data_IF_671546202941
#
_entry.id   IF_671546202941
#
_cell.length_a   1.000
_cell.length_b   1.000
_cell.length_c   1.000
_cell.angle_alpha   90.00
_cell.angle_beta   90.00
_cell.angle_gamma   90.00
#
_symmetry.space_group_name_H-M   'P 1'
#
loop_
_entity.id
_entity.type
_entity.pdbx_description
1 polymer ?
#
# COMPACT_ATOMS: atom_id res chain seq x y z
N UNK A 1 -1.20 -18.19 -11.57
CA UNK A 1 -2.35 -17.88 -10.61
C UNK A 1 -2.09 -17.29 -9.66
N UNK A 2 -2.71 -16.14 -9.08
CA UNK A 2 -2.96 -15.39 -8.00
C UNK A 2 -3.79 -15.72 -7.17
N UNK A 3 -4.75 -16.29 -5.78
CA UNK A 3 -5.71 -15.82 -5.29
C UNK A 3 -5.69 -14.85 -4.66
N UNK A 4 -6.73 -13.96 -4.80
CA UNK A 4 -7.33 -12.67 -3.79
C UNK A 4 -8.25 -12.80 -3.09
N UNK A 5 -8.43 -12.40 -1.53
CA UNK A 5 -9.66 -12.35 -0.97
C UNK A 5 -9.71 -11.39 -0.50
N UNK A 6 -10.85 -10.59 -0.60
CA UNK A 6 -11.24 -9.33 -0.42
C UNK A 6 -12.45 -9.20 0.85
N UNK A 7 -12.26 -8.12 1.61
CA UNK A 7 -13.39 -7.70 2.51
C UNK A 7 -13.96 -6.69 1.97
N UNK A 8 -15.29 -7.00 1.48
CA UNK A 8 -16.35 -6.21 0.85
C UNK A 8 -17.32 -5.84 1.98
N UNK A 9 -17.51 -4.86 2.35
CA UNK A 9 -19.18 -4.08 2.63
C UNK A 9 -20.22 -4.20 1.38
N UNK A 10 -21.16 -4.83 1.54
CA UNK A 10 -22.26 -5.70 0.92
C UNK A 10 -22.90 -4.47 -0.09
N UNK A 11 -22.85 -3.06 0.37
CA UNK A 11 -23.51 -2.02 -0.80
C UNK A 11 -22.29 -1.60 -1.64
N UNK A 12 -21.11 -2.18 -2.00
CA UNK A 12 -19.97 -1.61 -2.61
C UNK A 12 -19.55 -3.03 -3.56
N UNK A 13 -20.49 -3.73 -2.97
CA UNK A 13 -20.57 -5.63 -3.58
C UNK A 13 -20.24 -5.54 -4.98
N UNK A 14 -21.66 -4.71 -5.63
CA UNK A 14 -21.60 -5.05 -7.30
C UNK A 14 -20.55 -4.05 -7.76
N UNK A 15 -20.76 -2.82 -7.19
CA UNK A 15 -19.65 -2.13 -7.88
C UNK A 15 -18.06 -2.72 -8.39
N UNK A 16 -17.93 -3.48 -7.37
CA UNK A 16 -16.54 -3.62 -6.59
C UNK A 16 -16.18 -4.95 -8.06
N UNK A 17 -17.52 -5.95 -7.80
CA UNK A 17 -17.35 -6.88 -9.05
C UNK A 17 -17.36 -6.63 -10.37
N UNK A 18 -18.01 -5.38 -10.68
CA UNK A 18 -18.45 -4.39 -11.97
C UNK A 18 -16.60 -3.93 -12.18
N UNK A 19 -16.13 -3.37 -11.28
CA UNK A 19 -14.60 -2.84 -11.53
C UNK A 19 -13.36 -4.06 -11.72
N UNK A 20 -13.76 -5.10 -11.17
CA UNK A 20 -13.04 -6.54 -11.62
C UNK A 20 -12.78 -7.32 -12.70
N UNK A 21 -14.42 -6.86 -13.04
CA UNK A 21 -14.65 -7.71 -14.55
C UNK A 21 -13.92 -6.86 -15.61
N UNK A 22 -13.73 -5.09 -15.72
CA UNK A 22 -13.52 -3.91 -16.54
C UNK A 22 -12.17 -4.73 -16.56
N UNK A 23 -11.49 -4.74 -15.21
CA UNK A 23 -9.96 -5.75 -15.23
C UNK A 23 -9.75 -6.48 -16.00
N UNK A 24 -10.98 -7.51 -16.72
CA UNK A 24 -10.51 -9.13 -17.40
C UNK A 24 -10.82 -9.90 -15.96
N UNK A 25 -10.69 -9.61 -15.17
CA UNK A 25 -10.67 -10.48 -14.15
C UNK A 25 -11.91 -12.14 -14.07
N UNK A 26 -11.54 -13.50 -14.65
CA UNK A 26 -12.79 -13.83 -15.12
C UNK A 26 -13.40 -14.84 -14.26
N UNK A 27 -12.56 -15.09 -12.87
CA UNK A 27 -13.47 -16.13 -11.96
C UNK A 27 -13.53 -15.67 -10.46
N UNK A 28 -14.50 -15.52 -9.78
CA UNK A 28 -14.73 -14.80 -8.91
C UNK A 28 -15.76 -15.81 -7.99
N UNK A 29 -15.22 -16.38 -6.95
CA UNK A 29 -15.74 -17.68 -6.45
C UNK A 29 -16.16 -16.38 -5.00
N UNK A 30 -17.57 -16.93 -5.34
CA UNK A 30 -18.61 -16.11 -4.25
C UNK A 30 -17.94 -17.14 -2.69
N UNK A 31 -18.04 -16.85 -2.04
CA UNK A 31 -18.61 -17.35 -0.94
C UNK A 31 -19.52 -16.23 0.25
N UNK A 32 -20.49 -16.61 0.16
CA UNK A 32 -21.82 -16.15 1.26
C UNK A 32 -21.48 -16.23 2.47
N UNK A 33 -20.21 -16.18 3.47
CA UNK A 33 -19.51 -16.10 4.47
C UNK A 33 -20.41 -15.11 5.22
N UNK A 34 -20.37 -14.98 6.10
CA UNK A 34 -20.42 -13.83 6.87
C UNK A 34 -19.45 -13.88 7.71
N UNK A 35 -19.15 -12.34 7.89
CA UNK A 35 -17.41 -12.49 8.58
C UNK A 35 -17.66 -12.22 10.25
N UNK A 36 -16.96 -13.01 10.62
CA UNK A 36 -16.54 -12.99 11.96
C UNK A 36 -16.08 -11.97 12.83
N UNK A 37 -16.01 -10.93 13.55
CA UNK A 37 -15.03 -9.91 14.20
C UNK A 37 -13.52 -10.63 14.66
N UNK A 38 -13.37 -11.82 14.59
CA UNK A 38 -12.34 -12.42 14.90
C UNK A 38 -11.37 -12.17 13.28
N UNK A 39 -12.15 -12.56 12.12
CA UNK A 39 -11.58 -12.77 11.02
C UNK A 39 -11.54 -11.27 9.95
N UNK A 40 -12.32 -10.03 11.15
CA UNK A 40 -11.92 -8.94 10.23
C UNK A 40 -11.04 -8.24 11.66
N UNK A 41 -10.29 -8.44 12.64
CA UNK A 41 -9.77 -8.25 13.12
C UNK A 41 -7.91 -8.86 12.23
N UNK A 42 -8.04 -10.12 12.09
CA UNK A 42 -7.01 -10.21 11.52
C UNK A 42 -6.98 -10.01 9.67
N UNK A 43 -7.94 -9.98 9.10
CA UNK A 43 -7.85 -8.85 7.90
C UNK A 43 -6.82 -7.45 7.95
N UNK A 44 -7.21 -6.89 9.18
CA UNK A 44 -6.78 -5.60 9.48
C UNK A 44 -4.99 -5.61 10.19
N UNK A 45 -5.07 -6.48 10.55
CA UNK A 45 -3.40 -7.33 11.51
C UNK A 45 -2.93 -7.21 10.11
N UNK A 46 -3.13 -8.07 8.84
CA UNK A 46 -2.83 -8.10 7.60
C UNK A 46 -2.70 -7.00 6.83
N UNK A 47 -3.31 -6.14 6.91
CA UNK A 47 -3.03 -4.91 5.80
C UNK A 47 -2.14 -3.90 6.72
N UNK A 48 -2.06 -4.03 8.33
CA UNK A 48 -1.26 -3.17 9.03
C UNK A 48 0.28 -3.89 8.60
N UNK A 49 0.64 -5.25 8.25
CA UNK A 49 1.88 -5.58 8.20
C UNK A 49 2.28 -5.19 7.08
N UNK A 50 0.98 -5.31 5.68
CA UNK A 50 1.33 -4.93 4.46
C UNK A 50 1.85 -3.55 4.47
N UNK A 51 1.35 -2.50 4.83
CA UNK A 51 2.18 -1.32 5.06
C UNK A 51 3.39 -0.96 5.59
N UNK A 52 3.55 -1.96 6.48
CA UNK A 52 4.77 -1.74 7.26
C UNK A 52 6.01 -2.22 6.19
N UNK A 53 5.34 -3.46 5.65
CA UNK A 53 6.28 -3.92 4.08
C UNK A 53 6.66 -2.74 3.82
N UNK A 54 5.49 -2.60 3.04
CA UNK A 54 5.75 -0.91 2.13
C UNK A 54 6.55 0.17 2.68
N UNK A 55 6.49 0.43 3.50
CA UNK A 55 7.04 1.79 4.42
C UNK A 55 8.78 1.40 4.35
N UNK A 56 8.80 -0.17 4.82
CA UNK A 56 9.89 -0.89 4.86
C UNK A 56 10.93 -0.91 3.63
N UNK A 57 10.31 -1.18 2.42
CA UNK A 57 10.36 -1.60 1.26
C UNK A 57 10.85 0.23 0.68
N UNK A 58 10.51 1.18 0.80
CA UNK A 58 10.56 2.34 0.61
C UNK A 58 11.68 3.33 1.04
N UNK A 59 11.92 2.55 2.35
CA UNK A 59 13.98 3.23 2.69
C UNK A 59 14.15 2.19 2.04
N UNK A 60 15.05 3.80 1.50
CA UNK A 60 16.36 3.35 0.68
C UNK A 60 17.48 4.09 1.84
N UNK A 61 17.85 2.33 2.16
CA UNK A 61 19.30 2.22 3.24
C UNK A 61 20.31 3.25 2.94
N UNK A 62 20.47 4.45 3.65
CA UNK A 62 21.66 5.23 3.26
C UNK A 62 22.80 4.81 3.89
N UNK A 63 22.72 3.61 4.26
CA UNK A 63 24.36 3.18 5.26
C UNK A 63 25.06 2.09 4.40
N UNK A 64 26.14 2.05 4.28
CA UNK A 64 26.79 1.22 3.25
C UNK A 64 26.87 -0.28 4.19
N UNK A 65 26.99 -1.45 3.32
CA UNK A 65 26.46 -3.04 3.59
C UNK A 65 27.43 -3.50 4.43
N UNK A 66 27.93 -2.49 5.23
CA UNK A 66 29.64 -2.98 6.06
C UNK A 66 29.25 -3.94 7.26
N UNK A 67 27.79 -3.38 7.96
CA UNK A 67 27.40 -4.16 9.19
C UNK A 67 27.19 -5.72 9.29
N UNK A 68 27.26 -6.71 10.12
CA UNK A 68 26.83 -8.20 9.42
C UNK A 68 25.91 -7.71 9.89
N UNK A 69 24.80 -8.60 8.76
CA UNK A 69 23.41 -8.96 8.61
C UNK A 69 22.71 -9.59 10.27
N UNK A 70 22.22 -8.63 10.96
CA UNK A 70 21.39 -8.74 12.26
C UNK A 70 20.38 -10.29 11.32
N UNK A 71 20.17 -11.49 11.72
CA UNK A 71 19.28 -12.04 11.39
C UNK A 71 17.93 -12.29 12.37
N UNK A 72 17.35 -11.60 11.64
CA UNK A 72 15.89 -11.75 12.68
C UNK A 72 14.80 -13.38 12.21
N UNK A 73 14.46 -13.72 13.23
CA UNK A 73 13.80 -15.06 13.27
C UNK A 73 12.26 -15.25 13.82
N UNK A 74 12.23 -14.04 14.20
CA UNK A 74 10.78 -13.81 14.82
C UNK A 74 9.94 -12.46 14.26
N UNK A 75 9.15 -12.94 13.27
CA UNK A 75 8.79 -11.57 12.45
C UNK A 75 7.84 -11.05 13.28
N UNK A 76 6.95 -11.64 13.93
CA UNK A 76 5.75 -10.56 15.07
C UNK A 76 6.60 -9.50 16.25
N UNK A 77 7.82 -10.50 16.77
CA UNK A 77 8.15 -9.07 17.51
C UNK A 77 8.73 -8.77 17.21
N UNK A 78 9.60 -8.39 15.79
CA UNK A 78 10.02 -7.54 14.90
C UNK A 78 9.31 -6.63 13.96
N UNK A 79 7.66 -7.21 13.68
CA UNK A 79 6.94 -6.08 13.27
C UNK A 79 6.18 -5.17 14.41
N UNK A 80 6.33 -6.09 15.95
CA UNK A 80 6.22 -5.02 16.82
C UNK A 80 7.03 -4.01 17.30
N UNK A 81 7.87 -3.99 16.91
CA UNK A 81 9.53 -3.06 17.26
C UNK A 81 8.99 -2.05 15.92
N UNK A 82 8.82 -2.52 14.81
CA UNK A 82 8.70 -1.48 13.95
C UNK A 82 7.52 -0.44 14.49
N UNK A 83 6.54 -0.89 14.47
CA UNK A 83 5.10 -0.61 14.65
C UNK A 83 5.46 0.57 16.36
N UNK A 84 6.09 0.33 17.15
CA UNK A 84 6.33 1.35 18.36
C UNK A 84 7.34 2.03 17.74
N UNK A 85 8.47 1.66 17.10
CA UNK A 85 9.36 2.83 16.59
C UNK A 85 8.51 4.23 15.80
N UNK A 86 8.26 3.57 14.66
CA UNK A 86 6.96 4.54 14.07
C UNK A 86 6.15 5.21 14.87
N UNK A 87 5.80 4.68 15.61
CA UNK A 87 4.43 6.12 16.59
C UNK A 87 5.49 6.82 17.71
N UNK A 88 6.83 6.36 17.95
CA UNK A 88 7.71 7.24 18.74
C UNK A 88 8.32 7.87 17.56
N UNK A 89 8.82 7.34 16.91
CA UNK A 89 9.34 9.30 15.82
C UNK A 89 7.90 10.05 15.49
N UNK A 90 6.63 9.38 15.21
CA UNK A 90 5.58 10.37 14.98
C UNK A 90 5.61 11.34 16.42
N UNK A 91 5.12 10.94 17.13
CA UNK A 91 5.25 11.84 18.82
C UNK A 91 6.57 12.56 19.63
N UNK A 92 8.21 12.38 19.13
CA UNK A 92 9.18 12.99 18.92
C UNK A 92 8.81 13.90 17.79
N UNK A 93 8.58 13.84 16.45
CA UNK A 93 8.83 14.86 15.57
C UNK A 93 7.08 15.69 15.63
N UNK A 94 6.17 15.34 16.61
CA UNK A 94 4.91 16.38 17.03
C UNK A 94 5.97 17.25 17.91
N UNK A 95 6.43 16.66 18.99
CA UNK A 95 7.33 17.75 20.31
C UNK A 95 8.24 18.68 19.15
N UNK A 96 9.22 17.64 18.23
CA UNK A 96 9.77 18.71 17.56
C UNK A 96 8.85 20.16 17.08
N UNK A 97 8.06 19.71 16.07
CA UNK A 97 7.54 21.05 15.75
C UNK A 97 7.17 22.13 16.90
N UNK A 98 6.81 21.57 17.82
CA UNK A 98 6.35 22.34 19.34
C UNK A 98 7.01 23.28 19.20
N UNK A 99 8.41 22.71 19.98
CA UNK A 99 9.57 22.99 20.60
C UNK A 99 10.29 23.94 19.33
N UNK A 100 10.39 23.51 18.02
CA UNK A 100 11.17 24.52 17.02
C UNK A 100 9.86 26.14 16.60
N UNK A 101 8.67 25.74 16.82
CA UNK A 101 7.47 27.22 16.86
C UNK A 101 8.04 27.82 18.26
N UNK A 102 8.38 27.00 19.55
CA UNK A 102 8.50 28.31 20.53
C UNK A 102 10.11 28.91 20.28
N UNK A 103 11.01 27.81 20.13
CA UNK A 103 11.91 28.63 19.10
C UNK A 103 12.11 29.92 18.40
N UNK A 104 11.18 30.08 17.28
CA UNK A 104 10.84 31.29 16.72
C UNK A 104 9.71 32.13 16.80
N UNK A 105 9.09 31.61 18.36
CA UNK A 105 8.85 33.07 18.81
C UNK A 105 9.51 33.71 20.03
N UNK A 106 10.48 33.26 20.55
CA UNK A 106 11.75 33.36 21.28
C UNK A 106 13.23 33.80 20.64
N UNK A 107 13.00 33.47 19.42
CA UNK A 107 14.58 34.44 18.78
C UNK A 107 14.68 35.63 18.40
N UNK A 108 13.53 36.43 18.52
CA UNK A 108 13.40 37.87 18.51
C UNK A 108 13.95 38.35 19.81
N UNK A 109 13.48 37.82 20.93
CA UNK A 109 13.76 38.10 22.38
C UNK A 109 15.48 37.99 22.85
N UNK A 110 16.27 37.02 21.88
CA UNK A 110 17.57 36.71 22.09
C UNK A 110 17.44 35.79 23.35
N UNK A 111 18.84 34.90 24.02
CA UNK A 111 19.10 34.43 25.11
C UNK A 111 19.05 35.50 25.66
N UNK A 112 17.92 35.13 27.27
CA UNK A 112 18.15 35.71 28.59
C UNK A 112 18.12 34.59 29.72
N UNK A 113 18.50 35.53 30.87
CA UNK A 113 18.63 34.29 31.75
C UNK A 113 17.18 34.62 32.89
N UNK A 114 16.46 33.47 33.09
CA UNK A 114 14.97 33.59 33.46
C UNK A 114 15.04 33.52 35.12
N UNK A 115 16.78 32.93 35.91
CA UNK A 115 17.04 33.30 37.19
C UNK A 115 16.93 34.74 37.66
N UNK A 116 17.63 35.27 36.27
CA UNK A 116 17.57 36.86 36.93
C UNK A 116 16.39 38.10 36.48
N UNK A 117 15.49 37.58 35.84
CA UNK A 117 14.41 37.91 35.99
C UNK A 117 13.19 37.45 37.19
N UNK A 118 13.60 36.37 37.83
CA UNK A 118 13.05 36.02 38.89
C UNK A 118 14.00 37.02 40.36
N UNK A 119 15.05 37.33 40.01
CA UNK A 119 16.08 37.93 41.16
C UNK A 119 15.65 39.58 40.89
N UNK A 120 15.06 39.84 40.21
CA UNK A 120 14.31 41.68 39.47
C UNK A 120 13.11 41.79 40.78
N UNK A 121 12.39 40.19 39.86
CA UNK A 121 11.05 40.57 40.98
C UNK A 121 10.93 40.72 42.14
N UNK A 122 11.72 39.92 42.97
CA UNK A 122 12.28 39.61 44.02
C UNK A 122 12.48 41.10 44.92
N UNK A 123 13.02 41.93 43.97
CA UNK A 123 13.42 43.10 44.18
C UNK A 123 12.49 44.08 43.98
N UNK A 124 11.12 44.01 43.47
CA UNK A 124 9.57 44.65 42.91
C UNK A 124 10.07 45.17 41.80
N UNK A 125 10.96 44.48 41.23
CA UNK A 125 11.13 45.29 39.41
C UNK A 125 10.83 44.28 38.64
N UNK A 126 10.02 44.57 37.87
CA UNK A 126 8.92 43.69 36.95
C UNK A 126 9.16 43.94 35.72
N UNK A 127 9.66 43.13 34.81
CA UNK A 127 9.87 42.87 33.19
C UNK A 127 8.65 42.82 33.07
N UNK A 128 8.34 42.99 31.56
CA UNK A 128 6.94 42.81 30.80
C UNK A 128 7.33 43.00 29.58
N UNK A 129 7.06 41.87 28.73
CA UNK A 129 7.81 41.56 27.54
C UNK A 129 6.52 42.28 26.63
N UNK A 130 6.29 42.97 25.56
CA UNK A 130 5.63 43.66 24.40
C UNK A 130 5.70 43.09 23.15
N UNK A 131 4.83 43.21 21.96
CA UNK A 131 4.91 43.12 20.85
C UNK A 131 3.42 44.11 19.90
N UNK A 132 4.28 44.45 19.34
CA UNK A 132 3.45 45.17 18.45
C UNK A 132 3.74 45.58 16.52
N UNK A 133 3.33 46.05 15.81
CA UNK A 133 3.47 46.24 14.38
C UNK A 133 4.23 47.31 14.75
N UNK A 134 5.57 47.59 13.46
CA UNK A 134 5.91 48.40 13.50
C UNK A 134 5.05 50.29 13.65
N UNK A 135 4.02 50.12 12.75
CA UNK A 135 3.15 51.34 12.54
C UNK A 135 2.56 51.74 13.53
N UNK A 136 2.42 50.71 14.61
CA UNK A 136 1.23 50.87 15.86
C UNK A 136 2.52 51.20 16.96
N UNK A 137 3.30 51.37 17.19
CA UNK A 137 5.10 51.78 18.10
C UNK A 137 4.63 53.12 18.21
N UNK A 138 4.50 54.10 19.53
CA UNK A 138 4.47 55.16 19.93
C UNK A 138 6.05 55.72 19.86
N UNK A 139 6.77 56.17 19.44
CA UNK A 139 8.02 56.74 19.91
C UNK A 139 7.81 57.40 21.33
N UNK A 140 6.91 57.73 21.48
CA UNK A 140 7.03 58.60 22.79
C UNK A 140 7.04 57.47 24.14
N UNK A 141 6.92 56.24 23.89
CA UNK A 141 6.78 55.03 24.46
C UNK A 141 8.21 55.06 25.75
N UNK A 142 9.67 55.67 24.58
CA UNK A 142 11.16 55.45 25.25
C UNK A 142 11.05 56.56 25.77
N UNK A 143 10.39 58.15 25.78
CA UNK A 143 10.74 59.10 26.32
C UNK A 143 10.02 59.02 28.10
N UNK A 144 8.76 58.45 28.12
CA UNK A 144 7.46 58.47 28.93
C UNK A 144 7.86 57.71 30.10
N UNK A 145 8.51 56.08 29.57
CA UNK A 145 8.76 54.66 29.97
C UNK A 145 10.01 54.13 30.12
N UNK A 146 10.17 53.51 31.49
CA UNK A 146 11.72 52.53 30.95
C UNK A 146 11.58 51.75 30.23
N UNK A 147 11.85 51.85 29.20
CA UNK A 147 11.20 51.17 28.04
C UNK A 147 12.87 50.45 27.00
N UNK A 148 12.64 49.40 26.52
CA UNK A 148 13.94 48.78 26.01
C UNK A 148 13.61 48.12 24.83
N UNK A 149 13.63 48.73 23.58
CA UNK A 149 14.02 47.79 22.35
C UNK A 149 14.97 46.59 21.78
N UNK A 150 14.12 45.73 21.79
CA UNK A 150 15.16 44.10 21.56
C UNK A 150 15.35 44.11 20.35
N UNK A 151 14.58 43.85 19.32
CA UNK A 151 14.87 43.27 18.07
C UNK A 151 13.56 44.11 17.06
N UNK A 152 13.84 44.05 15.60
CA UNK A 152 12.55 44.19 14.67
C UNK A 152 12.45 43.10 13.75
N UNK A 153 11.76 42.57 13.71
CA UNK A 153 11.79 41.41 13.00
C UNK A 153 10.11 40.71 12.67
N UNK A 154 9.88 40.78 11.06
CA UNK A 154 9.03 39.94 10.19
C UNK A 154 8.08 41.66 10.67
N UNK A 155 8.26 42.78 10.47
CA UNK A 155 7.22 43.70 10.83
C UNK A 155 6.86 43.96 11.94
N UNK A 156 7.43 43.25 13.25
CA UNK A 156 6.87 43.40 14.49
C UNK A 156 8.25 44.07 15.11
N UNK A 157 8.09 45.36 16.37
CA UNK A 157 8.76 45.65 17.09
C UNK A 157 8.89 44.45 18.78
N UNK A 158 9.42 43.64 18.87
CA UNK A 158 9.94 43.26 20.47
C UNK A 158 10.44 44.53 20.88
N UNK A 159 9.69 44.28 22.35
CA UNK A 159 10.70 45.19 23.52
C UNK A 159 10.31 45.09 25.06
N UNK A 160 10.80 45.42 25.45
CA UNK A 160 10.79 45.38 27.63
C UNK A 160 10.24 46.40 27.92
N UNK A 161 9.60 46.32 28.79
CA UNK A 161 8.96 47.02 29.96
C UNK A 161 9.58 47.33 31.32
N UNK A 162 10.42 47.87 32.01
CA UNK A 162 10.22 47.92 33.25
C UNK A 162 9.38 48.64 34.11
N UNK A 163 8.43 47.36 34.86
CA UNK A 163 7.96 48.59 36.21
C UNK A 163 8.46 48.50 37.31
N UNK A 164 8.87 49.44 38.21
CA UNK A 164 9.41 49.62 39.41
C UNK A 164 8.35 49.59 40.29
N UNK A 165 8.07 48.94 41.69
CA UNK A 165 7.13 49.06 42.34
C UNK A 165 5.44 48.84 41.95
N UNK A 166 4.35 49.21 42.32
CA UNK A 166 3.28 49.00 41.96
C UNK A 166 2.44 49.99 40.88
N UNK A 167 3.65 50.10 39.99
CA UNK A 167 3.25 51.07 39.06
C UNK A 167 2.49 50.06 37.79
N UNK A 168 1.59 50.29 37.75
CA UNK A 168 0.43 49.61 36.50
C UNK A 168 0.82 50.34 35.57
N UNK A 169 1.40 49.95 34.40
CA UNK A 169 1.79 50.89 33.00
C UNK A 169 0.87 49.82 31.76
N UNK A 170 -0.02 50.60 31.22
CA UNK A 170 -1.20 50.03 29.85
C UNK A 170 -0.53 50.85 28.91
N UNK A 171 0.32 49.58 28.34
CA UNK A 171 0.59 50.24 26.71
C UNK A 171 -0.40 49.56 26.05
N UNK A 172 -0.81 50.40 24.96
CA UNK A 172 -1.32 49.69 24.04
C UNK A 172 -0.53 48.60 23.06
N UNK A 173 0.01 47.90 22.96
CA UNK A 173 0.51 46.56 22.47
C UNK A 173 0.29 44.79 23.34
N UNK A 174 0.30 44.20 22.68
CA UNK A 174 0.63 43.04 22.71
C UNK A 174 1.53 42.43 23.94
N UNK A 175 1.22 41.70 24.86
CA UNK A 175 1.73 41.20 26.13
C UNK A 175 2.36 39.94 26.11
N UNK A 176 3.66 39.35 25.50
CA UNK A 176 4.14 38.56 25.00
C UNK A 176 4.31 38.01 26.65
N UNK A 177 4.17 36.46 26.70
CA UNK A 177 3.97 35.48 28.39
C UNK A 177 5.62 35.27 28.43
N UNK A 178 6.28 35.27 29.74
CA UNK A 178 7.31 35.00 29.60
C UNK A 178 7.74 33.50 29.93
N UNK A 179 8.50 33.37 28.92
CA UNK A 179 8.57 31.30 28.90
C UNK A 179 9.39 30.73 29.87
N UNK A 180 8.54 29.70 30.24
CA UNK A 180 9.46 28.74 31.56
C UNK A 180 10.99 28.28 31.08
N UNK A 181 10.61 28.15 29.78
CA UNK A 181 12.64 27.87 29.20
C UNK A 181 13.29 28.77 28.11
N UNK A 182 14.62 28.72 28.70
CA UNK A 182 15.39 29.96 27.81
C UNK A 182 15.59 29.28 26.49
N UNK A 183 16.11 30.02 25.09
CA UNK A 183 15.89 29.55 24.06
C UNK A 183 17.12 28.69 23.84
N UNK A 184 18.46 28.69 24.86
CA UNK A 184 19.35 27.74 24.78
C UNK A 184 19.09 26.63 25.46
N UNK A 185 17.93 26.47 26.29
CA UNK A 185 17.52 25.16 27.23
C UNK A 185 16.38 24.52 25.65
N UNK A 186 15.22 25.03 25.42
CA UNK A 186 15.20 24.69 23.87
C UNK A 186 15.77 24.04 22.84
N UNK A 187 16.95 25.09 22.57
CA UNK A 187 17.75 24.51 21.66
C UNK A 187 18.52 23.18 21.41
N UNK A 188 19.13 23.27 22.77
CA UNK A 188 19.57 21.80 23.24
C UNK A 188 18.72 20.81 23.51
N UNK A 189 17.22 20.83 23.83
CA UNK A 189 16.60 19.78 23.73
C UNK A 189 15.91 19.76 22.06
N UNK A 190 16.01 20.59 21.54
CA UNK A 190 15.74 20.33 19.77
C UNK A 190 16.68 19.41 19.55
N UNK A 191 18.16 19.28 19.77
CA UNK A 191 19.32 18.52 19.13
C UNK A 191 19.16 17.19 19.67
N UNK A 192 18.66 17.04 20.91
CA UNK A 192 18.50 15.80 22.05
C UNK A 192 17.30 14.78 21.18
N UNK A 193 16.04 15.69 20.54
CA UNK A 193 15.04 15.16 20.20
C UNK A 193 15.61 14.68 18.65
N UNK A 194 16.33 15.52 18.02
CA UNK A 194 16.65 14.80 16.42
C UNK A 194 17.81 13.68 17.19
N UNK A 195 19.15 13.57 17.84
CA UNK A 195 19.24 12.56 18.32
C UNK A 195 18.87 11.25 18.26
N UNK A 196 17.55 11.45 19.19
CA UNK A 196 15.88 10.24 19.35
C UNK A 196 15.86 9.91 18.17
N UNK A 197 15.14 10.71 17.36
CA UNK A 197 14.51 10.69 15.67
C UNK A 197 15.68 9.84 15.13
N UNK A 198 16.99 10.29 14.59
CA UNK A 198 17.80 9.95 13.64
C UNK A 198 18.38 8.26 14.29
N UNK A 199 18.36 7.86 15.70
CA UNK A 199 18.56 6.53 16.45
C UNK A 199 17.55 5.74 16.10
N UNK A 200 16.29 6.40 16.10
CA UNK A 200 14.99 5.23 16.08
C UNK A 200 14.96 5.21 14.15
N UNK A 201 15.56 6.03 13.20
CA UNK A 201 15.77 6.28 11.93
C UNK A 201 16.25 5.26 11.36
N UNK A 202 17.32 5.10 12.06
CA UNK A 202 18.80 3.95 11.89
C UNK A 202 18.51 2.57 12.16
N UNK A 203 17.62 2.79 12.70
CA UNK A 203 17.05 1.35 13.62
C UNK A 203 15.97 1.16 12.42
N UNK A 204 14.90 1.41 12.16
CA UNK A 204 14.60 1.13 11.34
C UNK A 204 14.72 0.73 9.73
N UNK A 205 16.09 1.52 9.43
CA UNK A 205 17.30 1.26 8.33
C UNK A 205 17.99 0.33 7.95
N UNK A 206 18.30 -0.71 9.45
CA UNK A 206 18.68 -1.66 9.99
C UNK A 206 17.66 -2.89 10.03
N UNK A 207 16.44 -3.02 10.37
CA UNK A 207 15.07 -3.45 10.06
C UNK A 207 14.86 -3.99 8.53
N UNK A 208 14.90 -2.66 7.77
CA UNK A 208 14.65 -2.85 6.48
C UNK A 208 15.51 -3.63 5.99
N UNK A 209 16.63 -3.73 5.88
CA UNK A 209 17.94 -4.14 5.32
C UNK A 209 17.35 -5.99 5.01
N UNK A 210 17.22 -6.25 5.99
CA UNK A 210 17.48 -7.59 6.30
C UNK A 210 16.15 -8.47 6.70
N UNK A 211 15.31 -7.43 7.92
CA UNK A 211 14.39 -8.15 8.58
C UNK A 211 12.72 -8.31 7.55
N UNK A 212 12.58 -7.67 6.50
CA UNK A 212 11.87 -8.17 5.93
C UNK A 212 11.15 -9.47 5.85
N UNK A 213 11.42 -10.19 4.97
CA UNK A 213 11.74 -11.75 5.47
C UNK A 213 11.31 -12.37 6.56
N UNK A 214 11.49 -11.89 7.12
CA UNK A 214 10.99 -12.33 8.96
C UNK A 214 9.23 -11.91 8.72
N UNK A 215 9.32 -10.58 8.94
CA UNK A 215 7.56 -10.18 8.99
C UNK A 215 6.76 -10.63 7.68
N UNK A 216 7.67 -10.90 6.61
CA UNK A 216 6.92 -11.16 5.41
C UNK A 216 6.74 -13.21 5.95
N UNK A 217 7.41 -13.56 6.31
CA UNK A 217 6.71 -15.13 7.25
C UNK A 217 5.74 -14.75 8.48
N UNK A 218 5.63 -13.95 8.81
CA UNK A 218 4.34 -13.44 10.03
C UNK A 218 3.25 -13.39 9.16
N UNK A 219 3.20 -12.73 8.27
CA UNK A 219 2.52 -12.60 7.07
C UNK A 219 1.75 -13.81 6.95
N UNK A 220 2.81 -14.61 6.51
CA UNK A 220 2.00 -15.81 6.03
C UNK A 220 1.28 -16.45 6.98
N UNK A 221 2.16 -16.66 8.04
CA UNK A 221 1.20 -17.37 9.05
C UNK A 221 -0.03 -16.80 9.97
N UNK A 222 -0.33 -15.40 9.25
CA UNK A 222 -1.89 -14.78 9.35
C UNK A 222 -2.88 -15.16 8.64
N UNK A 223 -1.68 -15.34 7.20
CA UNK A 223 -3.03 -15.69 6.44
C UNK A 223 -3.15 -16.92 6.24
N UNK A 224 -2.88 -17.93 7.00
CA UNK A 224 -2.80 -19.57 7.12
C UNK A 224 -3.93 -19.98 7.76
N UNK A 225 -3.38 -18.51 9.05
CA UNK A 225 -4.44 -18.69 10.37
C UNK A 225 -6.05 -18.42 10.09
N UNK A 226 -6.13 -17.57 8.97
CA UNK A 226 -7.47 -16.88 8.57
C UNK A 226 -8.57 -18.20 7.86
N UNK A 227 -7.11 -19.09 6.34
CA UNK A 227 -7.44 -19.71 5.71
C UNK A 227 -8.15 -21.22 7.07
N UNK A 228 -7.69 -21.00 8.05
CA UNK A 228 -8.29 -22.37 8.95
C UNK A 228 -9.63 -21.64 9.71
N UNK A 229 -9.49 -20.30 10.00
CA UNK A 229 -10.37 -19.93 10.96
C UNK A 229 -11.63 -19.93 10.01
N UNK A 230 -11.91 -19.55 8.75
CA UNK A 230 -12.65 -19.93 7.51
C UNK A 230 -13.36 -21.04 7.70
N UNK A 231 -11.72 -22.15 7.68
CA UNK A 231 -12.60 -23.76 7.35
C UNK A 231 -13.48 -24.02 8.92
N UNK A 232 -12.94 -23.94 9.93
CA UNK A 232 -13.72 -24.23 11.62
C UNK A 232 -14.66 -23.87 11.48
N UNK A 233 -14.87 -22.02 10.84
CA UNK A 233 -16.29 -21.42 11.48
C UNK A 233 -17.06 -21.74 10.22
N UNK A 234 -17.21 -22.37 9.15
CA UNK A 234 -18.34 -23.13 7.99
C UNK A 234 -19.13 -23.44 9.27
N UNK A 235 -19.80 -23.57 10.25
CA UNK A 235 -20.79 -24.35 11.32
C UNK A 235 -21.51 -23.23 12.12
N UNK A 236 -20.83 -22.19 12.55
CA UNK A 236 -21.66 -21.22 13.36
C UNK A 236 -21.55 -20.02 12.68
N UNK A 237 -23.29 -19.80 12.77
CA UNK A 237 -23.80 -18.66 12.05
C UNK A 237 -24.68 -18.05 13.66
N UNK A 238 -24.17 -16.61 13.71
CA UNK A 238 -25.33 -15.63 14.46
C UNK A 238 -24.55 -14.38 14.69
N UNK A 239 -24.58 -13.93 13.77
CA UNK A 239 -24.04 -11.91 13.91
C UNK A 239 -24.42 -11.46 12.71
N UNK A 240 -25.27 -10.39 12.59
CA UNK A 240 -25.60 -9.32 11.63
C UNK A 240 -24.39 -8.39 10.99
N UNK A 241 -23.54 -9.16 10.60
CA UNK A 241 -22.11 -8.17 9.86
C UNK A 241 -22.73 -7.88 8.71
N UNK A 242 -22.21 -6.92 8.00
CA UNK A 242 -22.64 -6.41 6.52
C UNK A 242 -21.45 -6.35 5.57
N UNK A 243 -20.27 -7.26 6.59
CA UNK A 243 -19.48 -7.58 4.87
C UNK A 243 -19.01 -8.73 4.89
N UNK A 244 -18.66 -8.87 3.55
CA UNK A 244 -18.70 -10.41 2.62
C UNK A 244 -17.24 -10.57 2.38
N UNK A 245 -17.07 -11.77 2.45
CA UNK A 245 -15.45 -12.15 1.28
C UNK A 245 -15.39 -12.53 0.29
N UNK A 246 -15.19 -11.49 -0.99
CA UNK A 246 -14.95 -12.22 -2.42
C UNK A 246 -13.88 -13.03 -2.50
N UNK A 247 -13.28 -14.14 -2.72
CA UNK A 247 -12.39 -14.26 -3.26
C UNK A 247 -12.29 -14.52 -4.85
N UNK A 248 -11.03 -14.20 -5.50
CA UNK A 248 -10.75 -13.99 -6.78
C UNK A 248 -9.19 -14.96 -7.63
N UNK A 249 -9.58 -15.50 -8.03
CA UNK A 249 -8.29 -15.78 -9.66
C UNK A 249 -8.10 -14.58 -10.41
N UNK A 250 -6.92 -13.89 -9.73
CA UNK A 250 -5.93 -12.98 -11.27
C UNK A 250 -4.98 -13.58 -11.50
N UNK A 251 -5.16 -13.34 -13.25
CA UNK A 251 -3.59 -14.69 -13.83
C UNK A 251 -2.23 -13.39 -13.22
N UNK A 252 -1.34 -13.72 -13.44
CA UNK A 252 0.20 -13.40 -13.10
C UNK A 252 0.15 -12.06 -14.00
N UNK A 253 -0.33 -11.78 -15.27
CA UNK A 253 -0.19 -10.86 -15.73
C UNK A 253 -1.05 -9.70 -15.54
N UNK A 254 -1.76 -9.46 -14.80
CA UNK A 254 -3.11 -8.48 -14.52
C UNK A 254 -2.59 -8.41 -12.97
N UNK A 255 -1.65 -8.93 -12.66
CA UNK A 255 -1.70 -8.33 -10.86
C UNK A 255 -0.79 -7.15 -10.60
N UNK A 256 -0.33 -6.35 -11.43
CA UNK A 256 0.31 -5.26 -11.33
C UNK A 256 -0.68 -4.06 -10.90
N UNK A 257 -2.07 -4.27 -12.32
CA UNK A 257 -2.59 -3.68 -12.54
C UNK A 257 -4.17 -3.35 -11.78
N UNK A 258 -4.40 -4.65 -11.00
CA UNK A 258 -4.92 -4.91 -10.08
C UNK A 258 -4.43 -4.32 -8.77
N UNK A 259 -3.41 -4.71 -8.59
CA UNK A 259 -2.70 -4.33 -6.50
C UNK A 259 -2.94 -2.27 -7.27
N UNK A 260 -2.30 -2.21 -8.21
CA UNK A 260 -2.37 -0.62 -8.40
C UNK A 260 -3.59 0.21 -8.21
N UNK A 261 -4.57 -0.69 -8.51
CA UNK A 261 -6.63 -0.48 -8.70
C UNK A 261 -6.87 -0.54 -7.12
N UNK A 262 -6.05 -2.01 -6.52
CA UNK A 262 -6.48 -1.60 -5.13
C UNK A 262 -6.05 -1.01 -4.14
N UNK A 263 -4.60 -0.05 -4.38
CA UNK A 263 -4.18 0.77 -3.92
C UNK A 263 -4.76 2.07 -4.01
N UNK A 264 -5.62 1.77 -4.95
CA UNK A 264 -6.08 3.43 -5.10
C UNK A 264 -7.49 3.53 -4.44
N UNK A 265 -8.19 2.60 -4.16
CA UNK A 265 -9.44 2.13 -3.95
C UNK A 265 -9.51 1.99 -2.06
N UNK A 266 -8.40 1.78 -1.71
CA UNK A 266 -8.31 1.28 -0.06
C UNK A 266 -8.72 0.23 0.54
N UNK A 267 -8.90 -0.95 -0.22
CA UNK A 267 -9.55 -1.85 -0.62
C UNK A 267 -8.81 -2.96 0.29
N UNK A 268 -9.35 -3.61 0.95
CA UNK A 268 -8.75 -4.60 2.17
C UNK A 268 -8.49 -5.93 1.30
N UNK A 269 -7.52 -6.67 1.25
CA UNK A 269 -7.38 -7.99 0.34
C UNK A 269 -6.46 -8.22 0.85
N UNK A 270 -6.37 -9.57 0.84
CA UNK A 270 -5.07 -10.48 1.20
C UNK A 270 -4.83 -11.35 -0.21
N UNK A 271 -3.71 -11.35 -0.67
CA UNK A 271 -3.03 -11.90 -1.41
C UNK A 271 -2.48 -13.89 -0.97
N UNK A 272 -2.83 -14.73 -1.60
CA UNK A 272 -1.94 -15.96 -1.31
C UNK A 272 -2.14 -17.04 -2.78
N UNK A 273 -1.05 -17.71 -2.29
CA UNK A 273 -0.73 -18.61 -3.67
C UNK A 273 -1.45 -19.91 -3.44
N UNK A 274 -1.88 -20.41 -4.40
CA UNK A 274 -2.54 -21.83 -4.93
C UNK A 274 -1.92 -22.64 -4.16
N UNK A 275 -3.26 -23.31 -3.12
CA UNK A 275 -2.68 -24.57 -2.72
C UNK A 275 -2.76 -25.57 -3.33
N UNK A 276 -2.43 -26.97 -3.24
CA UNK A 276 -2.87 -28.42 -3.72
C UNK A 276 -4.28 -28.70 -3.58
N UNK A 277 -5.15 -28.08 -2.93
CA UNK A 277 -6.31 -28.48 -2.59
C UNK A 277 -7.36 -27.50 -3.35
N UNK A 278 -6.64 -26.11 -3.88
CA UNK A 278 -7.59 -25.35 -4.32
C UNK A 278 -7.87 -25.87 -5.99
N UNK A 279 -9.20 -25.51 -6.32
CA UNK A 279 -9.74 -25.17 -7.67
C UNK A 279 -9.18 -24.24 -8.75
N UNK A 280 -7.66 -24.33 -8.74
CA UNK A 280 -8.00 -23.28 -9.64
C UNK A 280 -8.66 -22.90 -10.79
N UNK A 281 -8.82 -21.84 -11.66
CA UNK A 281 -9.33 -21.94 -12.76
C UNK A 281 -7.81 -22.38 -13.90
N UNK A 282 -8.19 -22.67 -15.12
CA UNK A 282 -6.98 -23.10 -16.29
C UNK A 282 -7.10 -21.60 -16.82
N UNK A 283 -5.79 -21.26 -17.18
CA UNK A 283 -5.80 -20.49 -18.39
C UNK A 283 -4.65 -20.99 -19.35
N UNK A 284 -5.59 -21.88 -20.59
CA UNK A 284 -4.32 -22.10 -21.73
C UNK A 284 -3.70 -20.72 -22.23
N UNK A 285 -2.34 -20.99 -22.39
CA UNK A 285 -1.29 -19.95 -23.56
C UNK A 285 -0.88 -20.29 -24.47
N UNK A 286 -1.83 -21.10 -25.49
CA UNK A 286 -1.42 -21.76 -26.17
C UNK A 286 -0.78 -20.93 -27.75
N UNK A 287 0.30 -20.85 -28.91
CA UNK A 287 0.82 -20.45 -29.87
C UNK A 287 -0.59 -20.62 -30.96
N UNK A 288 -0.55 -20.08 -32.19
CA UNK A 288 -1.66 -19.67 -32.95
C UNK A 288 -2.25 -20.49 -33.42
N UNK A 289 -1.56 -21.69 -34.20
CA UNK A 289 -1.47 -23.26 -34.17
C UNK A 289 -2.19 -23.86 -33.75
N UNK A 290 -1.70 -24.78 -32.05
CA UNK A 290 -2.29 -25.54 -31.45
C UNK A 290 -3.44 -24.60 -30.38
N UNK A 291 -3.65 -23.06 -30.73
CA UNK A 291 -5.06 -22.62 -30.17
C UNK A 291 -6.22 -22.78 -30.75
N UNK A 292 -5.81 -23.35 -31.83
CA UNK A 292 -7.32 -23.37 -32.95
C UNK A 292 -7.50 -25.10 -32.61
N UNK A 293 -7.02 -25.72 -31.94
CA UNK A 293 -7.15 -27.35 -31.30
C UNK A 293 -7.25 -27.02 -30.08
N UNK A 294 -7.65 -26.39 -29.15
CA UNK A 294 -7.91 -26.37 -27.96
C UNK A 294 -9.53 -26.54 -27.71
N UNK A 295 -10.34 -26.32 -28.35
CA UNK A 295 -11.30 -26.50 -28.52
C UNK A 295 -12.11 -28.11 -28.80
N UNK A 296 -10.97 -29.07 -29.50
CA UNK A 296 -11.02 -30.23 -29.27
C UNK A 296 -10.30 -31.26 -28.06
N UNK A 297 -9.44 -30.45 -27.48
CA UNK A 297 -8.80 -30.55 -26.08
C UNK A 297 -10.21 -30.22 -24.71
N UNK A 298 -10.92 -29.10 -25.11
CA UNK A 298 -11.42 -29.04 -23.79
C UNK A 298 -12.91 -29.54 -23.84
N UNK A 299 -13.61 -31.13 -25.22
CA UNK A 299 -14.24 -32.08 -25.14
C UNK A 299 -13.56 -33.12 -24.64
N UNK A 300 -12.70 -33.56 -24.09
CA UNK A 300 -12.17 -34.46 -23.58
C UNK A 300 -11.93 -34.48 -22.24
N UNK A 301 -11.29 -33.00 -21.33
CA UNK A 301 -11.03 -32.47 -20.35
C UNK A 301 -10.51 -31.32 -20.50
N UNK A 302 -9.76 -30.01 -19.35
CA UNK A 302 -8.97 -29.42 -19.65
C UNK A 302 -8.01 -30.07 -18.65
N UNK A 303 -7.58 -29.38 -18.95
CA UNK A 303 -5.53 -30.28 -17.41
C UNK A 303 -5.75 -30.00 -16.88
N UNK A 304 -5.16 -30.14 -15.00
CA UNK A 304 -5.09 -30.17 -13.90
C UNK A 304 -4.14 -28.68 -14.03
N UNK A 305 -4.29 -27.64 -13.44
CA UNK A 305 -3.56 -26.78 -12.70
C UNK A 305 -2.36 -27.39 -12.23
N UNK A 306 -1.09 -26.92 -13.69
CA UNK A 306 0.12 -27.32 -13.14
C UNK A 306 0.55 -28.55 -13.97
N UNK A 307 -0.41 -28.90 -14.54
CA UNK A 307 -0.43 -30.26 -15.67
C UNK A 307 0.29 -29.58 -17.02
N UNK A 308 1.45 -30.15 -17.88
CA UNK A 308 1.20 -29.87 -19.00
C UNK A 308 0.23 -30.55 -20.22
N UNK A 309 -0.07 -29.10 -21.26
CA UNK A 309 -1.13 -29.00 -21.90
C UNK A 309 -0.14 -29.65 -23.07
N UNK A 310 -1.31 -30.78 -23.40
CA UNK A 310 -1.08 -31.74 -24.41
C UNK A 310 -1.12 -31.14 -25.64
N UNK A 311 -1.89 -29.68 -25.72
CA UNK A 311 -2.93 -29.50 -27.29
C UNK A 311 -1.34 -29.01 -28.17
N UNK A 312 -0.07 -28.81 -27.82
CA UNK A 312 0.74 -28.42 -28.61
C UNK A 312 1.09 -30.01 -29.12
N UNK A 313 1.22 -31.11 -28.35
CA UNK A 313 1.56 -32.06 -28.97
C UNK A 313 0.31 -33.22 -29.47
N UNK A 314 -0.66 -32.88 -29.22
CA UNK A 314 -1.92 -33.47 -30.41
C UNK A 314 -2.40 -32.54 -31.44
N UNK A 315 -2.38 -31.27 -31.55
CA UNK A 315 -2.59 -31.12 -32.44
C UNK A 315 -1.88 -31.42 -34.02
N UNK A 316 -0.73 -31.54 -33.76
CA UNK A 316 -0.06 -32.45 -35.31
C UNK A 316 -0.55 -33.67 -35.74
N UNK A 317 -0.74 -34.33 -34.92
CA UNK A 317 -0.80 -35.71 -35.13
C UNK A 317 -2.39 -36.02 -35.21
N UNK A 318 -3.17 -35.22 -34.86
CA UNK A 318 -4.69 -34.96 -35.13
C UNK A 318 -4.84 -34.59 -36.40
N UNK A 319 -4.45 -33.38 -36.97
CA UNK A 319 -4.73 -33.32 -37.81
C UNK A 319 -3.86 -34.29 -39.44
N UNK A 320 -2.65 -34.74 -38.89
CA UNK A 320 -2.03 -35.91 -39.83
C UNK A 320 -3.00 -37.09 -39.95
N UNK A 321 -3.61 -37.57 -38.61
CA UNK A 321 -4.78 -38.77 -38.75
C UNK A 321 -5.96 -38.25 -39.23
N UNK A 322 -6.23 -37.36 -38.65
CA UNK A 322 -7.86 -36.63 -39.86
C UNK A 322 -7.21 -36.64 -41.58
N UNK A 323 -6.52 -36.35 -41.84
CA UNK A 323 -5.97 -36.04 -43.49
C UNK A 323 -6.26 -37.29 -43.74
N UNK A 324 -5.47 -38.18 -43.42
CA UNK A 324 -5.22 -39.48 -43.49
C UNK A 324 -6.52 -40.94 -43.29
N UNK A 325 -7.05 -40.15 -42.85
CA UNK A 325 -8.80 -40.96 -42.71
C UNK A 325 -9.60 -40.73 -43.27
N UNK A 326 -9.49 -39.07 -43.99
CA UNK A 326 -11.07 -38.81 -45.10
C UNK A 326 -9.82 -38.85 -46.60
N UNK A 327 -8.66 -38.98 -46.45
CA UNK A 327 -7.69 -39.03 -47.76
C UNK A 327 -7.93 -38.48 -49.00
N UNK A 328 -9.21 -37.19 -48.96
CA UNK A 328 -10.06 -37.26 -50.53
C UNK A 328 -9.74 -35.73 -50.85
N UNK A 329 -9.11 -35.04 -52.07
CA UNK A 329 -8.94 -34.11 -51.87
C UNK A 329 -10.54 -33.21 -52.33
N UNK A 330 -11.18 -34.00 -52.92
CA UNK A 330 -12.55 -33.03 -53.13
C UNK A 330 -13.33 -32.73 -52.01
N UNK A 331 -13.20 -33.61 -50.66
CA UNK A 331 -13.48 -33.28 -49.68
C UNK A 331 -13.11 -32.30 -48.88
N UNK A 332 -11.58 -32.48 -49.19
CA UNK A 332 -10.86 -31.74 -48.39
C UNK A 332 -10.93 -30.13 -48.98
N UNK A 333 -10.70 -29.84 -50.35
CA UNK A 333 -11.22 -28.48 -50.96
C UNK A 333 -12.90 -28.26 -50.60
N UNK A 334 -13.63 -29.10 -50.37
CA UNK A 334 -14.81 -28.29 -49.96
C UNK A 334 -14.68 -27.46 -48.18
N UNK A 335 -13.94 -28.77 -47.40
CA UNK A 335 -14.18 -27.72 -46.50
C UNK A 335 -13.12 -26.44 -46.13
N UNK A 336 -11.95 -26.13 -47.14
CA UNK A 336 -11.35 -25.38 -47.30
C UNK A 336 -11.88 -24.24 -47.40
N UNK A 337 -12.35 -24.29 -48.66
CA UNK A 337 -13.24 -23.21 -49.56
C UNK A 337 -14.32 -22.58 -48.45
N UNK A 338 -15.25 -23.73 -47.83
CA UNK A 338 -16.02 -23.26 -46.99
C UNK A 338 -15.71 -22.70 -45.75
N UNK A 339 -14.41 -22.97 -44.92
CA UNK A 339 -14.15 -22.25 -43.71
C UNK A 339 -13.74 -21.01 -44.30
N UNK A 340 -12.92 -20.75 -45.18
CA UNK A 340 -12.35 -19.00 -45.91
C UNK A 340 -13.47 -18.20 -46.11
N UNK A 341 -15.02 -19.13 -47.01
CA UNK A 341 -15.67 -18.14 -47.28
C UNK A 341 -16.55 -17.87 -46.59
N UNK A 342 -16.85 -18.52 -45.11
CA UNK A 342 -17.59 -18.47 -44.09
C UNK A 342 -17.47 -17.87 -42.57
N UNK A 343 -15.63 -17.44 -42.58
CA UNK A 343 -14.88 -16.65 -41.77
C UNK A 343 -15.04 -15.60 -41.42
N UNK A 344 -15.55 -14.97 -42.37
CA UNK A 344 -16.24 -13.27 -42.37
C UNK A 344 -17.56 -13.51 -41.40
N UNK A 345 -18.65 -14.32 -41.75
CA UNK A 345 -19.62 -14.10 -41.71
C UNK A 345 -19.90 -14.41 -40.35
N UNK A 346 -19.34 -15.56 -39.77
CA UNK A 346 -18.70 -16.05 -38.34
C UNK A 346 -18.56 -15.50 -37.58
N UNK A 347 -19.28 -15.54 -36.08
CA UNK A 347 -18.96 -14.46 -34.79
C UNK A 347 -17.96 -14.77 -34.11
N UNK A 348 -17.26 -13.63 -33.59
CA UNK A 348 -15.40 -14.06 -33.52
C UNK A 348 -15.11 -15.60 -32.51
N UNK A 349 -16.37 -15.42 -31.95
CA UNK A 349 -16.06 -17.11 -30.77
C UNK A 349 -15.77 -18.36 -32.24
N UNK A 350 -16.10 -18.32 -32.94
CA UNK A 350 -16.30 -19.58 -34.09
C UNK A 350 -15.35 -19.15 -34.90
N UNK A 351 -14.46 -18.38 -35.08
CA UNK A 351 -13.33 -17.95 -36.14
C UNK A 351 -12.62 -19.00 -36.17
N UNK A 352 -12.51 -19.43 -34.97
CA UNK A 352 -10.88 -20.60 -34.27
C UNK A 352 -11.47 -21.80 -34.85
N UNK A 353 -12.83 -22.07 -34.18
CA UNK A 353 -13.45 -23.41 -35.76
C UNK A 353 -13.27 -23.02 -37.20
N UNK A 354 -13.31 -21.93 -37.64
CA UNK A 354 -13.15 -22.03 -39.29
C UNK A 354 -11.45 -22.40 -39.50
N UNK A 355 -10.53 -21.62 -38.46
CA UNK A 355 -8.69 -22.13 -38.67
C UNK A 355 -9.07 -23.60 -38.55
N UNK A 356 -9.72 -24.31 -37.66
CA UNK A 356 -9.32 -25.41 -37.63
C UNK A 356 -9.99 -26.36 -38.78
N UNK A 357 -10.69 -25.86 -39.01
CA UNK A 357 -11.36 -26.72 -40.44
C UNK A 357 -10.41 -26.19 -41.66
N UNK A 358 -9.90 -25.46 -42.00
CA UNK A 358 -8.95 -25.12 -42.73
C UNK A 358 -8.04 -25.97 -42.50
N UNK A 359 -7.21 -26.20 -41.33
CA UNK A 359 -6.32 -26.96 -41.08
C UNK A 359 -6.90 -28.56 -41.46
N UNK A 360 -7.34 -28.63 -41.02
CA UNK A 360 -7.77 -30.35 -41.71
C UNK A 360 -8.34 -30.60 -43.01
N UNK A 361 -8.99 -29.44 -43.59
CA UNK A 361 -8.81 -29.57 -44.94
C UNK A 361 -7.54 -29.39 -45.85
N UNK A 362 -6.98 -28.90 -45.42
CA UNK A 362 -5.49 -29.06 -45.95
C UNK A 362 -4.54 -29.87 -45.77
N UNK A 363 -4.77 -31.03 -44.51
CA UNK A 363 -4.23 -32.12 -44.31
C UNK A 363 -4.59 -33.08 -45.37
N UNK A 364 -6.24 -33.22 -45.33
CA UNK A 364 -6.71 -34.23 -45.72
C UNK A 364 -6.53 -33.91 -47.72
N UNK A 365 -6.54 -32.52 -48.14
CA UNK A 365 -5.73 -32.63 -49.15
C UNK A 365 -4.39 -33.51 -49.64
N UNK A 366 -3.14 -33.01 -48.93
CA UNK A 366 -2.24 -33.82 -48.59
C UNK A 366 -2.19 -34.83 -48.91
N UNK A 367 -2.93 -35.69 -48.23
CA UNK A 367 -3.45 -37.22 -47.94
C UNK A 367 -3.83 -37.86 -49.18
N UNK A 368 -4.40 -37.09 -49.60
CA UNK A 368 -5.52 -37.11 -50.71
C UNK A 368 -5.09 -36.94 -52.39
N UNK A 369 -3.63 -36.20 -52.36
CA UNK A 369 -2.79 -36.21 -53.17
C UNK A 369 -1.60 -37.56 -53.04
N UNK A 370 -1.80 -37.59 -52.18
CA UNK A 370 -0.74 -39.04 -51.75
C UNK A 370 -0.74 -40.62 -51.95
N UNK A 371 -1.95 -40.73 -51.19
CA UNK A 371 -2.39 -42.02 -51.82
C UNK A 371 -3.34 -41.74 -52.88
#
# INVERSE_FOLDING_TARGET
MTKYSFLVYHLDYEPFLDKLRELGIAHIIENNQEVSPEILEQFQQINQVNRVIRTLNNLEPDSPENKPAEKFTDGEELYQEVVTIQQKVETLNQSKALIQKQISDLSPWGNFDLDRLEKLRNQDIRVRLYTCQIRKFDPRWEEEYDLFRISEEGGQIYFALIEKGDQNIEINAEVFPIPSKSLEELKNSLTILEQDINHHEIRLEEIARNGIPAIENYRYHLIDSIEYSKAVHHTLSEMDNHLRIVEVWSPDHLKEELEEMLEQSEAVYIKSRPTSEDKVPVLLKNKKFSKDFEIIGDIYSLPKYGELDLTPFFAPFYALFFGFCLGDVGYGLMMLLGAILFKSKVPKKFKSIMNLVAYLGTATILFGLIG
#
